data_IF_266793139182
#
_entry.id   IF_266793139182
#
_cell.length_a   1.000
_cell.length_b   1.000
_cell.length_c   1.000
_cell.angle_alpha   90.00
_cell.angle_beta   90.00
_cell.angle_gamma   90.00
#
_symmetry.space_group_name_H-M   'P 1'
#
loop_
_entity.id
_entity.type
_entity.pdbx_description
1 polymer ?
#
# COMPACT_ATOMS: atom_id res chain seq x y z
N UNK A 1 11.97 13.23 -2.30
CA UNK A 1 13.12 13.23 -3.20
C UNK A 1 12.61 13.18 -4.69
N UNK A 2 12.86 14.03 -5.54
CA UNK A 2 12.31 13.44 -7.25
C UNK A 2 13.38 13.97 -8.49
N UNK A 3 13.64 13.00 -8.69
CA UNK A 3 14.51 13.23 -10.18
C UNK A 3 13.87 12.72 -11.22
N UNK A 4 13.97 13.92 -12.48
CA UNK A 4 13.14 13.87 -13.71
C UNK A 4 13.90 12.66 -14.51
N UNK A 5 15.37 12.25 -14.45
CA UNK A 5 15.64 10.99 -14.67
C UNK A 5 16.38 10.67 -13.69
N UNK A 6 16.54 8.92 -13.63
CA UNK A 6 17.15 7.86 -13.29
C UNK A 6 18.87 8.45 -13.01
N UNK A 7 18.99 8.99 -11.94
CA UNK A 7 20.50 9.32 -11.80
C UNK A 7 21.76 8.37 -12.17
N UNK A 8 22.47 8.84 -13.08
CA UNK A 8 23.68 8.09 -13.47
C UNK A 8 24.80 8.14 -12.91
N UNK A 9 24.81 9.13 -12.00
CA UNK A 9 26.41 8.98 -11.28
C UNK A 9 25.95 9.00 -9.67
N UNK A 10 26.87 9.05 -8.30
CA UNK A 10 26.37 9.64 -7.28
C UNK A 10 26.42 11.11 -7.24
N UNK A 11 26.10 11.18 -5.74
CA UNK A 11 25.35 13.02 -5.92
C UNK A 11 24.94 13.85 -6.07
N UNK A 12 23.85 13.11 -6.96
CA UNK A 12 23.19 13.92 -8.26
C UNK A 12 21.65 14.36 -7.36
N UNK A 13 22.13 15.93 -7.10
CA UNK A 13 21.02 16.76 -5.94
C UNK A 13 19.26 16.55 -6.99
N UNK A 14 18.62 16.10 -6.52
CA UNK A 14 16.90 15.93 -6.71
C UNK A 14 16.74 17.18 -7.40
N UNK A 15 15.42 17.32 -8.58
CA UNK A 15 15.26 18.11 -9.26
C UNK A 15 14.03 18.60 -8.78
N UNK A 16 13.60 18.39 -7.57
CA UNK A 16 12.10 18.29 -6.65
C UNK A 16 12.70 17.93 -5.53
N UNK A 17 11.83 18.78 -4.33
CA UNK A 17 11.53 18.38 -3.00
C UNK A 17 10.23 18.40 -2.35
N UNK A 18 9.55 17.32 -2.66
CA UNK A 18 8.13 17.34 -1.83
C UNK A 18 7.83 17.39 -0.05
N UNK A 19 7.24 18.47 0.55
CA UNK A 19 6.90 18.44 1.92
C UNK A 19 7.42 19.16 2.77
N UNK A 20 9.00 19.88 1.98
CA UNK A 20 9.76 20.70 2.55
C UNK A 20 10.05 21.59 1.71
N UNK A 21 10.34 23.05 2.33
CA UNK A 21 10.79 24.05 1.54
C UNK A 21 11.93 23.83 0.99
N UNK A 22 13.41 23.04 0.93
CA UNK A 22 14.43 22.84 0.43
C UNK A 22 14.38 21.26 0.90
N UNK A 23 15.85 20.75 0.38
CA UNK A 23 16.33 19.56 0.48
C UNK A 23 17.15 19.24 2.34
N UNK A 24 17.60 20.57 2.36
CA UNK A 24 17.99 20.57 3.35
C UNK A 24 17.27 20.55 5.00
N UNK A 25 15.83 20.88 4.46
CA UNK A 25 14.92 20.75 5.93
C UNK A 25 14.42 19.49 6.32
N UNK A 26 14.20 19.40 7.39
CA UNK A 26 13.78 18.19 8.18
C UNK A 26 12.38 18.33 9.11
N UNK A 27 12.01 19.27 9.49
CA UNK A 27 10.82 19.51 10.15
C UNK A 27 9.40 18.66 9.90
N UNK A 28 9.00 17.92 10.72
CA UNK A 28 7.34 17.55 10.76
C UNK A 28 6.50 18.92 10.12
N UNK A 29 5.88 18.95 9.45
CA UNK A 29 4.49 19.59 8.69
C UNK A 29 5.83 21.08 8.16
N UNK A 30 7.39 20.95 8.25
CA UNK A 30 7.51 22.07 8.24
C UNK A 30 7.56 22.99 9.35
N UNK A 31 7.78 22.65 10.46
CA UNK A 31 7.61 23.14 11.52
C UNK A 31 6.63 23.70 12.18
N UNK A 32 5.33 23.96 11.25
CA UNK A 32 4.22 24.36 11.28
C UNK A 32 2.77 23.87 11.33
N UNK A 33 1.97 23.99 11.11
CA UNK A 33 0.54 23.13 11.43
C UNK A 33 0.33 22.25 9.90
N UNK A 34 -0.53 21.26 9.89
CA UNK A 34 -0.60 20.62 9.24
C UNK A 34 -1.30 21.10 7.85
N UNK A 35 -1.00 20.73 6.42
CA UNK A 35 -1.91 21.87 4.98
C UNK A 35 -1.33 20.43 4.12
N UNK A 36 -2.23 20.86 2.65
CA UNK A 36 -2.32 20.07 1.93
C UNK A 36 -1.06 19.92 1.05
N UNK A 37 -0.14 20.47 1.73
CA UNK A 37 1.59 20.64 0.78
C UNK A 37 2.41 19.92 1.93
N UNK A 38 2.33 19.55 3.36
CA UNK A 38 3.04 19.28 4.28
C UNK A 38 2.91 17.89 5.25
N UNK A 39 4.01 17.26 4.52
CA UNK A 39 4.07 15.89 5.28
C UNK A 39 4.91 15.42 6.74
N UNK A 40 4.00 14.76 7.36
CA UNK A 40 4.96 13.57 8.92
C UNK A 40 4.67 12.53 8.45
N UNK A 41 6.14 12.22 8.51
CA UNK A 41 6.48 10.75 8.81
C UNK A 41 5.77 10.04 7.19
N UNK A 42 6.26 10.52 5.90
CA UNK A 42 5.52 9.43 5.11
C UNK A 42 6.28 8.24 4.31
N UNK A 43 5.02 7.44 4.13
CA UNK A 43 6.23 5.99 4.08
C UNK A 43 5.93 5.70 2.75
N UNK A 44 4.38 5.53 2.07
CA UNK A 44 4.29 5.03 0.64
C UNK A 44 3.93 6.07 -0.30
N UNK A 45 4.47 5.82 -1.74
CA UNK A 45 3.93 6.39 -2.39
C UNK A 45 4.11 5.64 -3.66
N UNK A 46 2.45 6.12 -4.90
CA UNK A 46 2.29 5.62 -5.55
C UNK A 46 1.68 6.59 -6.68
N UNK A 47 1.71 5.49 -8.38
CA UNK A 47 1.10 6.79 -9.49
C UNK A 47 -0.33 5.38 -9.54
N UNK A 48 -1.05 6.20 -9.14
CA UNK A 48 -2.51 4.89 -9.45
C UNK A 48 -3.31 5.64 -10.55
N UNK A 49 -3.61 5.32 -11.66
CA UNK A 49 -4.12 5.85 -12.77
C UNK A 49 -3.26 7.03 -13.46
N UNK A 50 -3.42 8.21 -13.16
CA UNK A 50 -3.11 9.47 -13.51
C UNK A 50 -3.11 10.44 -11.96
N UNK A 51 -3.12 9.80 -10.98
CA UNK A 51 -2.80 10.68 -9.90
C UNK A 51 -1.84 10.24 -8.99
N UNK A 52 -1.29 11.07 -8.30
CA UNK A 52 -0.08 10.76 -7.50
C UNK A 52 -0.24 10.75 -5.93
N UNK A 53 -0.08 9.68 -5.51
CA UNK A 53 -0.02 9.57 -4.41
C UNK A 53 0.67 9.78 -2.96
N UNK A 54 0.56 10.13 -1.98
CA UNK A 54 1.27 10.31 -0.63
C UNK A 54 0.69 9.66 0.39
N UNK A 55 1.08 8.36 0.96
CA UNK A 55 0.81 8.28 2.25
C UNK A 55 1.79 8.94 3.62
N UNK A 56 0.63 10.14 3.53
CA UNK A 56 1.38 11.00 5.00
C UNK A 56 0.95 10.24 5.92
N UNK A 57 1.32 9.28 6.66
CA UNK A 57 1.57 8.59 7.87
C UNK A 57 1.06 9.28 9.00
N UNK A 58 2.06 9.80 9.64
CA UNK A 58 2.13 10.57 10.37
C UNK A 58 1.18 11.60 10.80
N UNK A 59 0.48 11.94 9.84
CA UNK A 59 -1.07 12.66 9.63
C UNK A 59 -2.01 11.88 9.72
N UNK A 60 -1.84 10.56 9.60
CA UNK A 60 -3.04 9.95 9.27
C UNK A 60 -4.09 10.05 8.02
N UNK A 61 -3.43 10.39 6.60
CA UNK A 61 -3.85 10.63 5.74
C UNK A 61 -3.70 10.11 3.94
N UNK A 62 -3.84 10.07 3.40
CA UNK A 62 -3.17 10.41 2.13
C UNK A 62 -3.33 11.73 1.53
N UNK A 63 -2.68 12.25 0.54
CA UNK A 63 -2.47 13.22 -0.19
C UNK A 63 -2.09 12.76 -1.98
N UNK A 64 -3.16 13.76 -2.82
CA UNK A 64 -3.40 12.78 -3.92
C UNK A 64 -3.34 14.38 -4.79
N UNK A 65 -2.38 14.01 -5.98
CA UNK A 65 -2.42 14.84 -7.03
C UNK A 65 -2.74 14.58 -8.39
N UNK A 66 -3.91 14.78 -9.10
CA UNK A 66 -4.79 14.58 -9.84
C UNK A 66 -4.20 14.70 -11.43
N UNK A 67 -2.98 15.04 -11.76
CA UNK A 67 -1.77 15.60 -12.79
C UNK A 67 -0.93 14.79 -13.09
N UNK A 68 -0.52 13.51 -11.66
CA UNK A 68 0.82 12.84 -11.52
C UNK A 68 1.52 13.68 -10.61
N UNK A 69 2.97 14.01 -11.02
CA UNK A 69 3.97 14.20 -9.33
C UNK A 69 3.24 16.18 -9.76
N UNK A 70 3.25 16.56 -8.31
CA UNK A 70 3.43 18.18 -8.41
C UNK A 70 4.27 18.84 -8.60
N UNK A 71 4.04 20.58 -8.85
CA UNK A 71 4.94 21.38 -8.77
C UNK A 71 5.37 21.47 -6.97
N UNK A 72 6.53 21.83 -7.21
CA UNK A 72 6.99 22.49 -5.29
C UNK A 72 5.78 23.22 -5.28
N UNK A 73 5.05 22.87 -3.64
CA UNK A 73 4.87 23.84 -2.85
C UNK A 73 3.31 23.76 -3.37
N UNK A 74 2.93 23.10 -4.47
CA UNK A 74 1.52 22.38 -4.94
C UNK A 74 0.64 21.94 -3.61
N UNK A 75 -0.47 22.68 -3.62
CA UNK A 75 -1.58 21.79 -2.69
C UNK A 75 -2.08 20.34 -3.12
N UNK A 76 -1.49 19.17 -2.55
CA UNK A 76 -2.75 18.23 -2.68
C UNK A 76 -4.34 18.84 -3.30
N UNK A 77 -4.78 18.02 -4.20
CA UNK A 77 -6.14 18.07 -5.17
C UNK A 77 -7.43 17.63 -4.52
N UNK A 78 -6.63 16.28 -3.25
CA UNK A 78 -7.16 15.50 -2.45
C UNK A 78 -6.83 15.26 -1.41
N UNK A 79 -7.58 15.15 -0.10
CA UNK A 79 -7.01 14.77 1.48
C UNK A 79 -7.83 13.65 1.56
N UNK A 80 -7.53 12.23 1.46
CA UNK A 80 -8.19 11.29 2.39
C UNK A 80 -8.17 10.30 3.05
N UNK A 81 -9.01 10.91 4.21
CA UNK A 81 -8.57 10.13 5.46
C UNK A 81 -8.89 11.21 6.57
N UNK A 82 -8.78 12.32 6.21
CA UNK A 82 -9.22 13.42 7.40
C UNK A 82 -10.44 14.41 6.57
N UNK A 83 -10.98 15.02 7.21
CA UNK A 83 -12.02 15.80 6.89
C UNK A 83 -11.48 17.14 6.47
N UNK A 84 -10.63 17.44 6.36
CA UNK A 84 -9.90 18.56 6.06
C UNK A 84 -8.33 18.88 6.11
N UNK A 85 -7.49 19.58 5.54
CA UNK A 85 -6.23 19.52 5.01
C UNK A 85 -5.59 19.75 6.25
N UNK A 86 -6.06 20.23 7.54
CA UNK A 86 -5.08 20.57 8.72
C UNK A 86 -5.52 19.46 9.98
N UNK A 87 -6.35 19.00 9.66
CA UNK A 87 -6.53 17.67 10.46
C UNK A 87 -5.85 16.23 10.91
N UNK A 88 -5.62 15.82 11.67
CA UNK A 88 -4.17 14.53 11.83
C UNK A 88 -4.23 13.54 12.73
N UNK A 89 -6.19 13.75 13.14
CA UNK A 89 -6.17 12.60 14.61
C UNK A 89 -6.91 11.36 13.90
N UNK A 90 -6.02 10.35 14.58
CA UNK A 90 -6.39 9.04 14.33
C UNK A 90 -7.89 8.65 14.38
N UNK A 91 -8.50 7.81 13.17
CA UNK A 91 -9.26 7.60 12.36
C UNK A 91 -10.83 8.90 12.83
N UNK A 92 -10.13 9.85 12.59
CA UNK A 92 -10.54 11.16 12.49
C UNK A 92 -10.94 11.65 13.92
N UNK A 93 -10.53 11.26 15.09
CA UNK A 93 -10.67 11.25 16.26
C UNK A 93 -11.83 10.32 16.68
N UNK A 94 -12.45 9.49 16.17
CA UNK A 94 -13.00 8.30 16.55
C UNK A 94 -12.23 6.66 16.20
N UNK A 95 -13.52 6.14 16.33
CA UNK A 95 -13.31 4.92 15.48
C UNK A 95 -13.27 4.48 14.40
N UNK A 96 -12.24 3.43 14.27
CA UNK A 96 -11.97 2.95 12.36
C UNK A 96 -13.00 3.43 12.23
N UNK A 97 -13.43 3.17 10.44
CA UNK A 97 -14.29 3.84 9.43
C UNK A 97 -13.99 3.56 8.23
N UNK A 98 -14.93 3.62 7.56
CA UNK A 98 -14.75 3.08 5.74
C UNK A 98 -13.55 4.49 5.20
N UNK A 99 -13.78 5.75 5.85
CA UNK A 99 -13.29 7.10 5.46
C UNK A 99 -12.13 7.48 6.33
N UNK A 100 -11.04 6.33 7.41
CA UNK A 100 -10.82 7.38 7.95
C UNK A 100 -9.30 6.19 8.33
N UNK A 101 -8.38 6.06 8.63
CA UNK A 101 -6.81 5.48 8.96
C UNK A 101 -6.39 6.08 10.20
N UNK A 102 -5.76 4.90 10.90
CA UNK A 102 -5.16 5.14 12.20
C UNK A 102 -3.17 5.31 11.22
N UNK A 103 -3.05 4.11 10.61
CA UNK A 103 -1.44 4.36 10.26
C UNK A 103 -0.88 4.09 8.72
N UNK A 104 -1.71 4.74 7.47
CA UNK A 104 -1.36 4.46 6.30
C UNK A 104 -0.30 4.15 6.12
N UNK A 105 0.80 3.07 5.28
CA UNK A 105 1.80 2.61 5.22
C UNK A 105 2.20 2.87 3.68
N UNK A 106 1.76 1.98 2.87
CA UNK A 106 1.42 1.63 1.24
C UNK A 106 0.22 1.68 0.81
N UNK A 107 0.47 1.93 -1.02
CA UNK A 107 0.02 2.41 -1.48
C UNK A 107 0.00 1.22 -2.72
N UNK A 108 -0.94 0.75 -3.69
CA UNK A 108 -0.98 0.47 -5.04
C UNK A 108 -2.25 0.14 -5.66
N UNK A 109 -2.21 0.62 -6.83
CA UNK A 109 -3.95 0.36 -7.44
C UNK A 109 -2.85 0.38 -9.10
N UNK A 110 -4.47 0.57 -9.69
CA UNK A 110 -4.43 0.64 -11.49
C UNK A 110 -5.45 1.87 -11.63
N UNK A 111 -6.13 1.89 -12.86
CA UNK A 111 -6.93 2.67 -13.27
C UNK A 111 -8.43 2.12 -12.88
N UNK A 112 -8.43 0.95 -12.26
CA UNK A 112 -10.01 0.57 -11.52
C UNK A 112 -9.94 -0.09 -10.30
N UNK A 113 -9.00 0.38 -9.59
CA UNK A 113 -8.33 -0.22 -8.10
C UNK A 113 -7.75 0.48 -7.55
N UNK A 114 -7.93 1.28 -5.92
CA UNK A 114 -6.53 1.53 -4.95
C UNK A 114 -6.76 0.40 -4.29
N UNK A 115 -5.69 0.61 -3.24
CA UNK A 115 -5.61 -0.16 -2.33
C UNK A 115 -4.59 0.28 -1.47
N UNK A 116 -4.75 0.18 -0.03
CA UNK A 116 -4.28 1.15 1.09
C UNK A 116 -3.82 0.27 2.11
N UNK A 117 -2.68 0.04 2.50
CA UNK A 117 -2.43 -0.53 4.04
C UNK A 117 -2.49 0.38 5.38
N UNK A 118 -3.71 0.32 6.05
CA UNK A 118 -3.90 0.92 7.03
C UNK A 118 -2.99 -0.18 8.55
N UNK A 119 -1.88 0.13 8.45
CA UNK A 119 -1.10 -0.84 8.85
C UNK A 119 -1.77 -1.17 10.87
N UNK A 120 -2.00 0.21 11.21
CA UNK A 120 -2.72 0.77 12.32
C UNK A 120 -3.98 0.33 13.00
N UNK A 121 -4.61 -0.08 11.86
CA UNK A 121 -5.99 -0.77 12.21
C UNK A 121 -6.08 -1.73 11.30
N UNK A 122 -4.45 -2.93 11.15
CA UNK A 122 -4.94 -4.29 10.76
C UNK A 122 -5.68 -4.21 9.95
N UNK A 123 -5.90 -4.03 8.54
CA UNK A 123 -6.59 -3.76 7.40
C UNK A 123 -6.03 -3.23 6.02
N UNK A 124 -6.33 -3.55 5.10
CA UNK A 124 -6.29 -3.07 3.49
C UNK A 124 -7.60 -2.31 3.02
N UNK A 125 -7.70 -1.17 3.21
CA UNK A 125 -9.03 -0.33 2.42
C UNK A 125 -8.95 -0.58 0.67
N UNK A 126 -10.14 -0.69 0.39
CA UNK A 126 -9.66 -0.29 -1.21
C UNK A 126 -10.99 0.59 -1.70
N UNK A 127 -10.60 0.98 -2.99
CA UNK A 127 -11.38 1.65 -3.56
C UNK A 127 -11.87 1.60 -5.11
N UNK A 128 -12.77 1.28 -5.60
CA UNK A 128 -13.28 1.00 -7.20
C UNK A 128 -14.45 1.89 -7.57
N UNK A 129 -13.99 2.86 -8.50
CA UNK A 129 -12.82 3.33 -8.63
C UNK A 129 -11.95 4.13 -7.88
N UNK A 130 -10.52 4.17 -8.01
CA UNK A 130 -10.00 4.96 -7.23
C UNK A 130 -10.89 6.26 -6.98
N UNK A 131 -10.11 6.67 -5.45
CA UNK A 131 -11.13 8.16 -5.28
C UNK A 131 -10.24 9.53 -5.93
N UNK A 132 -11.33 10.53 -5.96
CA UNK A 132 -11.37 11.50 -6.60
C UNK A 132 -11.54 12.52 -5.56
N UNK A 133 -12.06 12.65 -4.66
CA UNK A 133 -12.46 13.10 -3.45
C UNK A 133 -12.55 12.48 -2.10
N UNK A 134 -12.37 12.85 -0.88
CA UNK A 134 -12.55 11.78 0.16
C UNK A 134 -14.13 11.47 0.43
N UNK A 135 -14.02 10.17 0.64
CA UNK A 135 -14.96 9.00 0.47
C UNK A 135 -14.74 7.43 1.34
N UNK A 136 -15.72 7.05 1.27
CA UNK A 136 -15.91 5.71 2.35
C UNK A 136 -15.03 4.61 1.19
N UNK A 137 -14.25 3.83 1.66
CA UNK A 137 -13.62 2.72 0.93
C UNK A 137 -14.82 1.55 0.79
N UNK A 138 -14.86 0.94 -0.56
CA UNK A 138 -15.70 0.12 -1.25
C UNK A 138 -15.39 -1.50 -0.57
N UNK A 139 -14.21 -1.58 -0.01
CA UNK A 139 -13.30 -2.89 0.20
C UNK A 139 -12.66 -2.71 1.49
N UNK A 140 -12.48 -3.80 2.56
CA UNK A 140 -12.08 -4.13 3.57
C UNK A 140 -11.36 -5.56 3.63
N UNK A 141 -10.35 -5.57 3.92
CA UNK A 141 -9.74 -7.07 4.02
C UNK A 141 -8.77 -7.22 5.52
N UNK A 142 -8.61 -8.15 6.16
CA UNK A 142 -7.90 -7.97 7.39
C UNK A 142 -9.17 -8.24 8.30
N UNK A 143 -10.29 -7.36 8.50
CA UNK A 143 -10.92 -6.93 9.14
C UNK A 143 -12.37 -7.78 8.89
N UNK A 144 -13.37 -7.73 9.96
CA UNK A 144 -14.65 -7.86 9.89
C UNK A 144 -15.46 -7.33 9.25
N UNK A 145 -15.64 -6.02 9.20
CA UNK A 145 -15.65 -5.02 8.22
C UNK A 145 -14.95 -3.70 8.92
N UNK A 146 -15.76 -2.26 8.49
CA UNK A 146 -14.71 -1.38 8.12
C UNK A 146 -14.66 -0.71 9.72
N UNK A 147 -15.81 -1.35 10.33
CA UNK A 147 -15.40 -0.58 11.78
C UNK A 147 -14.57 -0.91 13.15
N UNK A 148 -14.48 -2.04 12.43
CA UNK A 148 -13.32 -3.03 13.35
C UNK A 148 -11.83 -3.01 13.08
N UNK A 149 -11.18 -3.15 14.10
CA UNK A 149 -9.25 -2.93 14.33
C UNK A 149 -8.59 -3.52 15.10
N UNK A 150 -9.45 -4.93 15.22
CA UNK A 150 -8.73 -6.14 16.41
C UNK A 150 -7.14 -5.96 15.92
N UNK A 151 -6.48 -6.20 16.82
CA UNK A 151 -5.40 -6.30 16.77
C UNK A 151 -5.10 -8.13 17.33
N UNK A 152 -4.84 -8.78 17.01
CA UNK A 152 -4.44 -10.20 17.48
C UNK A 152 -2.44 -10.18 17.74
N UNK A 153 -2.82 -10.93 19.49
CA UNK A 153 -2.41 -11.90 19.21
C UNK A 153 -3.71 -12.99 19.95
N UNK A 154 -4.62 -12.47 20.51
CA UNK A 154 -5.81 -13.12 21.49
C UNK A 154 -6.15 -14.36 20.29
N UNK A 155 -6.56 -14.82 19.15
CA UNK A 155 -7.08 -15.59 18.90
C UNK A 155 -5.97 -16.24 17.62
N UNK A 156 -6.79 -17.25 17.04
CA UNK A 156 -5.84 -18.45 16.17
C UNK A 156 -5.80 -17.24 14.88
N UNK A 157 -4.46 -17.04 14.21
CA UNK A 157 -4.49 -16.51 13.06
C UNK A 157 -5.12 -17.39 11.64
N UNK A 158 -5.44 -16.56 11.10
CA UNK A 158 -6.31 -16.78 10.11
C UNK A 158 -6.10 -16.31 8.48
N UNK A 159 -6.77 -16.76 7.23
CA UNK A 159 -6.16 -16.34 6.46
C UNK A 159 -6.84 -14.92 5.92
N UNK A 160 -7.94 -14.69 6.41
CA UNK A 160 -8.54 -13.47 6.08
C UNK A 160 -8.43 -12.53 7.91
N UNK A 161 -7.31 -12.15 8.18
CA UNK A 161 -6.74 -11.45 9.27
C UNK A 161 -5.04 -10.54 9.18
N UNK A 162 -4.87 -9.86 9.35
CA UNK A 162 -3.52 -9.28 9.04
C UNK A 162 -3.32 -8.74 10.54
N UNK A 163 -1.60 -8.66 11.18
CA UNK A 163 -1.06 -7.82 11.97
C UNK A 163 -0.23 -6.63 11.38
N UNK A 164 -0.76 -5.53 11.79
CA UNK A 164 0.48 -4.43 11.19
C UNK A 164 0.83 -4.95 9.15
N UNK A 165 -0.41 -5.28 8.91
CA UNK A 165 0.36 -5.22 7.10
C UNK A 165 0.95 -3.43 6.62
N UNK A 166 2.60 -3.79 6.15
CA UNK A 166 3.04 -2.56 6.13
C UNK A 166 3.09 -2.36 4.87
N UNK A 167 2.76 -3.39 4.03
CA UNK A 167 3.35 -3.27 2.49
C UNK A 167 1.82 -3.83 1.59
N UNK A 168 1.31 -3.14 0.42
CA UNK A 168 0.64 -4.33 0.03
C UNK A 168 0.88 -3.95 -1.57
N UNK A 169 0.98 -5.50 -2.49
CA UNK A 169 1.07 -5.04 -3.87
C UNK A 169 0.48 -5.49 -4.76
N UNK A 170 0.09 -4.82 -6.05
CA UNK A 170 -0.80 -5.17 -6.67
C UNK A 170 -0.37 -5.74 -8.11
N UNK A 171 -0.41 -7.07 -8.62
CA UNK A 171 0.24 -7.33 -9.58
C UNK A 171 -0.93 -7.25 -11.25
N UNK A 172 -1.14 -6.56 -11.81
CA UNK A 172 -2.25 -5.87 -12.68
C UNK A 172 -2.10 -7.25 -13.83
N UNK A 173 -1.06 -7.85 -13.81
CA UNK A 173 -1.09 -8.91 -15.08
C UNK A 173 -0.62 -8.00 -15.96
N UNK A 174 0.93 -8.46 -16.43
CA UNK A 174 1.99 -7.44 -17.05
C UNK A 174 1.16 -6.56 -18.30
N UNK A 175 0.30 -6.46 -18.93
CA UNK A 175 1.02 -5.53 -20.07
C UNK A 175 2.12 -4.94 -20.34
N UNK A 176 3.10 -5.66 -21.12
CA UNK A 176 4.61 -5.29 -21.54
C UNK A 176 4.19 -4.04 -22.44
N UNK A 177 4.97 -2.93 -22.71
CA UNK A 177 4.37 -1.47 -23.14
C UNK A 177 4.39 -2.36 -24.36
N UNK A 178 3.53 -2.50 -25.29
CA UNK A 178 3.57 -2.85 -26.61
C UNK A 178 4.63 -1.82 -27.83
N UNK A 179 6.06 -2.02 -27.96
CA UNK A 179 6.67 -1.82 -28.78
C UNK A 179 6.12 -2.24 -30.00
N UNK A 180 4.61 -2.30 -30.65
CA UNK A 180 4.61 -2.58 -31.97
C UNK A 180 2.95 -2.21 -31.99
N UNK A 181 2.31 -1.10 -32.43
CA UNK A 181 1.00 -0.76 -32.50
C UNK A 181 0.33 -1.89 -33.84
N UNK A 182 -0.37 -2.80 -32.87
CA UNK A 182 -1.04 -3.65 -33.28
C UNK A 182 -2.32 -3.79 -32.70
N UNK A 183 -3.55 -3.08 -32.50
CA UNK A 183 -4.48 -3.74 -31.80
C UNK A 183 -4.95 -5.18 -32.63
N UNK A 184 -5.22 -5.84 -31.63
CA UNK A 184 -5.80 -7.70 -31.88
C UNK A 184 -6.60 -8.14 -30.89
N UNK A 185 -8.37 -7.36 -30.60
CA UNK A 185 -9.11 -8.17 -30.16
C UNK A 185 -8.88 -8.10 -28.86
N UNK A 186 -10.37 -7.69 -28.35
CA UNK A 186 -11.03 -7.45 -26.97
C UNK A 186 -11.32 -8.48 -26.35
N UNK A 187 -10.85 -8.45 -25.28
CA UNK A 187 -11.10 -9.32 -24.35
C UNK A 187 -12.70 -8.90 -23.62
N UNK A 188 -13.52 -10.18 -23.80
CA UNK A 188 -15.21 -9.17 -23.48
C UNK A 188 -14.99 -9.09 -21.55
N UNK A 189 -14.93 -7.94 -21.55
CA UNK A 189 -15.49 -7.23 -19.80
C UNK A 189 -16.31 -8.27 -19.19
N UNK A 190 -16.36 -8.97 -18.52
CA UNK A 190 -16.89 -10.05 -17.24
C UNK A 190 -18.22 -8.57 -16.83
N UNK A 191 -19.49 -9.45 -17.17
CA UNK A 191 -20.34 -8.24 -16.45
C UNK A 191 -20.85 -7.87 -15.03
N UNK A 192 -19.70 -8.00 -14.14
CA UNK A 192 -19.59 -7.89 -13.12
C UNK A 192 -18.75 -6.43 -12.64
N UNK A 193 -18.27 -6.09 -13.80
CA UNK A 193 -17.98 -4.20 -13.89
C UNK A 193 -17.12 -3.96 -12.76
N UNK A 194 -16.18 -4.77 -12.46
CA UNK A 194 -14.66 -5.00 -11.96
C UNK A 194 -13.61 -6.00 -12.33
N UNK A 195 -12.97 -5.17 -13.20
CA UNK A 195 -12.00 -5.99 -13.45
C UNK A 195 -10.68 -5.85 -12.81
N UNK A 196 -10.90 -7.18 -11.54
CA UNK A 196 -9.67 -7.14 -10.49
C UNK A 196 -8.94 -8.14 -11.18
N UNK A 197 -8.31 -8.46 -12.50
CA UNK A 197 -7.62 -9.63 -13.18
C UNK A 197 -6.15 -9.68 -12.51
N UNK A 198 -5.82 -9.34 -11.45
CA UNK A 198 -4.50 -8.82 -10.81
C UNK A 198 -4.08 -9.87 -9.77
N UNK A 199 -3.26 -10.47 -9.53
CA UNK A 199 -3.06 -10.86 -8.13
C UNK A 199 -2.43 -9.74 -7.09
N UNK A 200 -2.94 -10.43 -5.70
CA UNK A 200 -2.35 -9.44 -4.67
C UNK A 200 -2.00 -10.00 -3.48
N UNK A 201 -0.88 -9.46 -3.19
CA UNK A 201 0.32 -9.40 -1.76
C UNK A 201 0.04 -8.49 -0.72
N UNK A 202 0.30 -9.37 0.03
CA UNK A 202 0.26 -8.55 1.82
C UNK A 202 1.07 -8.99 2.54
N UNK A 203 2.19 -8.27 2.40
CA UNK A 203 3.02 -8.13 3.93
C UNK A 203 2.41 -8.34 5.55
N UNK A 204 2.12 -9.17 5.58
CA UNK A 204 1.23 -9.32 6.96
C UNK A 204 2.45 -10.13 7.96
N UNK A 205 3.45 -8.30 8.63
CA UNK A 205 4.49 -7.91 8.79
C UNK A 205 4.80 -8.64 10.47
N UNK A 206 3.42 -8.13 11.08
CA UNK A 206 4.05 -8.60 12.95
C UNK A 206 3.22 -10.20 12.98
N UNK A 207 2.63 -11.00 11.92
CA UNK A 207 2.59 -12.08 11.66
C UNK A 207 4.26 -13.03 11.00
N UNK A 208 4.94 -12.23 10.43
CA UNK A 208 6.06 -12.87 9.67
C UNK A 208 5.39 -13.84 8.29
N UNK A 209 4.88 -12.85 7.80
CA UNK A 209 3.94 -13.77 6.66
C UNK A 209 4.10 -12.85 5.25
N UNK A 210 3.46 -13.55 4.01
CA UNK A 210 3.13 -13.19 3.17
C UNK A 210 1.77 -13.74 2.72
N UNK A 211 1.10 -12.83 2.69
CA UNK A 211 -0.87 -13.28 2.14
C UNK A 211 -0.86 -13.23 0.73
N UNK A 212 -1.39 -13.93 -0.47
CA UNK A 212 -1.29 -14.18 -1.37
C UNK A 212 -3.01 -14.77 -1.84
N UNK A 213 -3.26 -13.44 -3.22
CA UNK A 213 -4.35 -14.26 -3.91
C UNK A 213 -4.18 -13.86 -5.11
N UNK A 214 -4.86 -15.11 -5.68
CA UNK A 214 -4.71 -15.18 -7.01
C UNK A 214 -5.81 -14.45 -7.70
N UNK A 215 -6.64 -13.96 -7.16
CA UNK A 215 -7.29 -12.61 -7.95
C UNK A 215 -7.91 -11.86 -6.61
N UNK A 216 -7.60 -10.69 -6.94
CA UNK A 216 -8.37 -9.47 -6.23
C UNK A 216 -9.56 -9.72 -5.01
N UNK A 217 -9.57 -10.28 -3.94
CA UNK A 217 -11.18 -10.16 -3.71
C UNK A 217 -11.92 -9.05 -3.09
N UNK A 218 -12.76 -9.17 -4.29
CA UNK A 218 -14.34 -8.44 -3.69
C UNK A 218 -15.19 -8.33 -3.20
N UNK A 219 -15.04 -9.74 -2.45
CA UNK A 219 -16.06 -10.01 -1.55
C UNK A 219 -15.58 -9.57 0.12
N UNK A 220 -14.52 -9.99 0.33
CA UNK A 220 -13.51 -9.67 1.51
C UNK A 220 -13.08 -10.97 1.72
N UNK A 221 -12.86 -11.95 0.80
CA UNK A 221 -12.29 -13.41 1.38
C UNK A 221 -10.97 -13.59 1.67
N UNK A 222 -10.40 -14.13 2.67
CA UNK A 222 -9.65 -14.37 2.99
C UNK A 222 -8.33 -15.07 2.02
N UNK A 223 -7.35 -15.02 2.40
CA UNK A 223 -6.24 -15.45 1.27
C UNK A 223 -5.88 -16.53 0.66
N UNK A 224 -5.92 -17.19 -0.36
CA UNK A 224 -5.70 -18.51 -1.07
C UNK A 224 -3.87 -18.99 -0.67
N UNK A 225 -2.80 -18.27 -0.34
CA UNK A 225 -1.94 -19.37 0.28
C UNK A 225 -1.02 -18.19 0.91
N UNK A 226 0.11 -18.56 2.12
CA UNK A 226 0.77 -18.21 2.60
C UNK A 226 2.12 -18.50 2.49
N UNK A 227 2.91 -17.64 2.58
CA UNK A 227 4.63 -17.84 1.84
C UNK A 227 5.00 -17.36 3.60
N UNK A 228 6.55 -18.54 3.79
CA UNK A 228 7.21 -18.50 4.69
C UNK A 228 6.88 -18.86 6.37
N UNK A 229 5.63 -19.28 6.32
CA UNK A 229 4.64 -20.28 7.86
C UNK A 229 4.02 -21.46 6.64
N UNK A 230 4.26 -22.38 7.55
CA UNK A 230 3.71 -23.86 7.44
C UNK A 230 2.21 -23.57 6.81
N UNK A 231 1.49 -22.80 7.51
CA UNK A 231 -0.02 -22.64 7.70
C UNK A 231 -0.29 -21.54 7.74
N UNK A 232 -1.93 -21.04 7.66
CA UNK A 232 -2.50 -19.97 7.89
C UNK A 232 -2.38 -19.64 9.59
N UNK A 233 -2.35 -20.48 10.77
CA UNK A 233 -2.48 -20.89 12.14
C UNK A 233 -0.83 -19.93 12.36
N UNK A 234 0.30 -20.20 11.58
CA UNK A 234 1.29 -19.72 12.11
C UNK A 234 1.50 -18.77 12.03
N UNK A 235 2.92 -18.17 12.84
CA UNK A 235 3.56 -16.88 12.61
C UNK A 235 4.54 -16.59 13.05
N UNK A 236 5.15 -17.88 13.73
CA UNK A 236 6.52 -17.23 14.05
C UNK A 236 7.88 -16.78 13.30
N UNK A 237 8.45 -15.87 13.81
CA UNK A 237 9.58 -15.42 13.12
C UNK A 237 10.91 -16.42 12.82
N UNK A 238 11.18 -16.55 11.83
CA UNK A 238 11.72 -17.67 11.13
C UNK A 238 10.88 -19.15 11.60
N UNK A 239 9.59 -19.07 12.00
CA UNK A 239 8.73 -20.39 12.31
C UNK A 239 9.50 -20.57 13.46
N UNK A 240 10.29 -19.93 14.48
CA UNK A 240 10.66 -20.11 15.65
C UNK A 240 11.32 -21.19 15.73
N UNK A 241 12.42 -21.16 14.25
CA UNK A 241 13.41 -21.95 14.33
C UNK A 241 14.80 -21.42 13.83
N UNK A 242 15.32 -21.51 12.89
CA UNK A 242 16.31 -20.11 12.44
C UNK A 242 15.81 -19.98 10.64
N UNK A 243 16.72 -18.76 10.82
CA UNK A 243 16.46 -18.10 9.15
C UNK A 243 17.07 -19.44 8.28
N UNK A 244 15.88 -19.45 7.13
CA UNK A 244 15.98 -20.38 6.49
C UNK A 244 15.52 -19.62 4.72
N UNK A 245 15.66 -20.38 3.76
CA UNK A 245 14.96 -20.06 2.25
C UNK A 245 13.94 -19.63 2.35
N UNK A 246 13.02 -20.29 2.96
CA UNK A 246 11.41 -20.41 3.44
C UNK A 246 10.96 -19.54 4.23
N UNK A 247 11.69 -19.13 5.05
CA UNK A 247 11.06 -18.00 6.62
C UNK A 247 11.47 -16.62 6.79
N UNK A 248 10.84 -15.60 7.19
CA UNK A 248 10.74 -14.68 6.80
C UNK A 248 10.36 -13.73 8.87
N UNK A 249 11.30 -12.64 8.73
CA UNK A 249 11.17 -11.87 9.54
C UNK A 249 10.82 -10.61 10.11
N UNK A 250 9.44 -9.98 10.44
CA UNK A 250 8.93 -8.88 10.07
C UNK A 250 9.36 -7.96 8.13
N UNK A 251 8.59 -8.84 6.90
CA UNK A 251 8.58 -8.70 5.86
C UNK A 251 8.06 -7.16 6.00
N UNK A 252 8.87 -5.76 5.76
CA UNK A 252 8.17 -4.99 5.01
C UNK A 252 7.85 -4.07 3.77
N UNK A 253 8.24 -4.67 3.09
CA UNK A 253 8.33 -4.36 1.34
C UNK A 253 7.70 -5.27 0.61
N UNK A 254 7.05 -5.35 -0.32
CA UNK A 254 6.41 -6.04 -1.83
C UNK A 254 6.65 -5.68 -2.91
N UNK A 255 7.53 -6.24 -3.81
CA UNK A 255 7.47 -6.06 -5.55
C UNK A 255 6.69 -7.04 -5.77
N UNK A 256 5.86 -7.08 -6.96
CA UNK A 256 5.46 -7.94 -7.56
C UNK A 256 5.12 -7.87 -9.23
N UNK A 257 5.92 -8.50 -9.96
CA UNK A 257 5.64 -8.37 -11.31
C UNK A 257 5.65 -9.86 -12.22
N UNK A 258 4.64 -10.04 -13.02
CA UNK A 258 4.28 -11.41 -13.09
C UNK A 258 4.59 -12.50 -12.54
N UNK A 259 5.47 -13.44 -12.89
CA UNK A 259 6.00 -14.51 -12.18
C UNK A 259 6.53 -14.42 -10.91
N UNK A 260 7.00 -13.50 -10.43
CA UNK A 260 8.26 -13.25 -9.82
C UNK A 260 7.46 -12.16 -8.68
N UNK A 261 7.93 -12.13 -7.03
CA UNK A 261 7.97 -11.76 -6.07
C UNK A 261 8.86 -11.21 -5.36
N UNK A 262 9.23 -10.27 -4.94
CA UNK A 262 10.02 -9.88 -4.14
C UNK A 262 10.10 -9.08 -2.82
N UNK A 263 10.53 -9.74 -1.51
CA UNK A 263 10.02 -9.44 -0.25
C UNK A 263 10.99 -8.94 0.26
N UNK A 264 11.20 -7.70 0.81
CA UNK A 264 12.41 -6.87 2.28
C UNK A 264 12.00 -7.90 3.21
N UNK A 265 12.74 -8.42 3.90
CA UNK A 265 12.74 -9.70 4.97
C UNK A 265 13.80 -8.69 5.79
N UNK A 266 12.95 -7.92 6.27
CA UNK A 266 13.78 -6.79 6.93
C UNK A 266 14.44 -7.49 8.20
N UNK A 267 14.39 -8.12 9.09
CA UNK A 267 14.69 -8.80 10.41
C UNK A 267 15.59 -9.52 9.94
N UNK A 268 15.48 -10.13 8.98
CA UNK A 268 17.11 -10.77 8.48
C UNK A 268 17.60 -9.63 7.28
N UNK A 269 17.61 -8.60 7.45
CA UNK A 269 18.54 -8.26 6.37
C UNK A 269 18.96 -9.10 5.14
N UNK A 270 18.05 -9.23 4.19
CA UNK A 270 17.53 -9.61 3.41
C UNK A 270 16.79 -9.39 1.96
N UNK A 271 17.03 -9.34 1.18
CA UNK A 271 15.26 -9.72 0.15
C UNK A 271 15.59 -11.32 -0.56
N UNK A 272 13.95 -11.60 -0.27
CA UNK A 272 13.35 -12.47 -0.56
C UNK A 272 12.85 -12.45 -2.08
N UNK A 273 13.43 -13.56 -2.92
CA UNK A 273 12.92 -13.60 -4.21
C UNK A 273 11.92 -14.96 -4.43
N UNK A 274 10.79 -15.33 -4.93
CA UNK A 274 9.87 -16.37 -5.24
C UNK A 274 9.59 -16.06 -6.87
N UNK A 275 9.46 -17.54 -7.42
CA UNK A 275 9.10 -17.32 -8.47
C UNK A 275 8.16 -18.30 -8.61
N UNK A 276 6.79 -18.25 -9.40
CA UNK A 276 6.27 -18.86 -9.71
C UNK A 276 6.87 -20.16 -10.70
N UNK A 277 6.69 -21.56 -10.75
CA UNK A 277 7.48 -22.78 -11.32
C UNK A 277 6.04 -23.15 -12.39
#
# INVERSE_FOLDING_TARGET
LVWDNVPQADDVAPDLVLGQPDASSVQENRGGECSASTFYWPFGIALVGSTFWVADTGNRRLLGWCNGIPDPDQPADIVLGQPDPSAREENRGGAAGPASFRWPHDITGNEDLMLVADAGDHRILGWSPPPTADRDADLVLGQADFTTADEWPYGPHTNDRFRFPYAVCLDAGGQEPSDSGIDTGGQERSDSGIDTGGRLAVADTANNRVLLWDEVPVDGRGADHVLAQPDFGSNGENRWTSVQRDTLCWPYGLSMRGDTLAVADSGNNRVMVWKQR
#
